data_IF_312963755745
#
_entry.id   IF_312963755745
#
_cell.length_a   1.000
_cell.length_b   1.000
_cell.length_c   1.000
_cell.angle_alpha   90.00
_cell.angle_beta   90.00
_cell.angle_gamma   90.00
#
_symmetry.space_group_name_H-M   'P 1'
#
loop_
_entity.id
_entity.type
_entity.pdbx_description
1 polymer ?
#
# COMPACT_ATOMS: atom_id res chain seq x y z
N UNK A 1 -6.40 13.64 -7.59
CA UNK A 1 -7.12 12.46 -7.64
C UNK A 1 -8.98 12.53 -8.43
N UNK A 2 -9.24 13.31 -7.90
CA UNK A 2 -10.79 13.99 -8.06
C UNK A 2 -10.89 14.25 -9.78
N UNK A 3 -9.98 15.02 -10.16
CA UNK A 3 -9.80 15.78 -11.48
C UNK A 3 -9.73 14.45 -12.54
N UNK A 4 -8.61 13.65 -12.13
CA UNK A 4 -8.53 12.48 -13.22
C UNK A 4 -9.80 11.63 -12.85
N UNK A 5 -10.71 11.44 -11.81
CA UNK A 5 -11.86 10.26 -11.66
C UNK A 5 -12.84 10.83 -12.55
N UNK A 6 -12.74 12.67 -12.76
CA UNK A 6 -13.69 13.15 -13.64
C UNK A 6 -13.45 12.96 -14.85
N UNK A 7 -12.48 12.84 -15.47
CA UNK A 7 -11.82 12.67 -16.66
C UNK A 7 -11.84 11.21 -16.97
N UNK A 8 -11.79 10.30 -16.41
CA UNK A 8 -12.57 9.14 -16.94
C UNK A 8 -13.89 8.63 -16.61
N UNK A 9 -14.88 9.76 -15.75
CA UNK A 9 -16.16 9.31 -16.15
C UNK A 9 -16.41 10.02 -17.17
N UNK A 10 -15.71 11.12 -17.32
CA UNK A 10 -16.51 11.99 -19.00
C UNK A 10 -15.96 11.32 -20.50
N UNK A 11 -14.28 10.39 -20.12
CA UNK A 11 -13.99 9.43 -21.16
C UNK A 11 -15.50 7.95 -21.73
N UNK A 12 -16.04 7.65 -20.37
CA UNK A 12 -16.57 6.63 -19.88
C UNK A 12 -17.94 7.37 -21.04
N UNK A 13 -18.89 8.35 -20.52
CA UNK A 13 -19.90 9.04 -21.30
C UNK A 13 -19.50 8.72 -22.70
N UNK A 14 -18.16 9.46 -23.30
CA UNK A 14 -17.92 9.48 -24.95
C UNK A 14 -18.17 8.49 -25.03
N UNK A 15 -17.45 6.92 -24.36
CA UNK A 15 -17.68 5.59 -25.47
C UNK A 15 -18.99 5.13 -25.19
N UNK A 16 -20.02 5.56 -24.63
CA UNK A 16 -21.71 5.05 -24.17
C UNK A 16 -22.00 5.84 -25.56
N UNK A 17 -21.77 7.35 -25.92
CA UNK A 17 -22.40 7.71 -26.92
C UNK A 17 -22.08 7.37 -28.00
N UNK A 18 -20.67 6.96 -28.49
CA UNK A 18 -20.20 5.95 -29.68
C UNK A 18 -20.50 4.37 -29.70
N UNK A 19 -21.28 4.15 -28.70
CA UNK A 19 -21.57 2.62 -28.53
C UNK A 19 -23.52 2.99 -29.19
N UNK A 20 -23.83 3.67 -28.64
CA UNK A 20 -25.36 4.20 -29.23
C UNK A 20 -25.27 4.77 -30.42
N UNK A 21 -24.86 5.61 -30.86
CA UNK A 21 -24.06 5.50 -32.17
C UNK A 21 -24.29 4.34 -33.19
N UNK A 22 -23.38 3.68 -33.27
CA UNK A 22 -23.02 2.52 -33.99
C UNK A 22 -24.11 1.37 -34.16
N UNK A 23 -24.88 1.45 -32.44
CA UNK A 23 -26.12 0.40 -32.94
C UNK A 23 -27.15 1.17 -33.68
N UNK A 24 -27.61 2.49 -33.83
CA UNK A 24 -27.81 2.93 -34.48
C UNK A 24 -28.00 3.11 -35.79
N UNK A 25 -26.77 3.17 -36.42
CA UNK A 25 -26.31 2.63 -37.82
C UNK A 25 -26.58 1.61 -38.32
N UNK A 26 -26.45 0.75 -36.76
CA UNK A 26 -26.42 -0.83 -37.81
C UNK A 26 -28.19 -1.14 -37.63
N UNK A 27 -29.34 -0.83 -36.67
CA UNK A 27 -30.33 -0.84 -37.09
C UNK A 27 -31.00 -0.36 -37.91
N UNK A 28 -30.72 1.18 -38.75
CA UNK A 28 -30.96 1.45 -39.84
C UNK A 28 -30.78 1.08 -41.37
N UNK A 29 -30.14 -0.15 -41.34
CA UNK A 29 -29.56 -0.24 -42.91
C UNK A 29 -30.81 -2.05 -42.92
N UNK A 30 -31.28 -2.00 -42.30
CA UNK A 30 -31.97 -3.54 -42.13
C UNK A 30 -33.69 -3.16 -43.25
N UNK A 31 -33.53 -3.52 -44.51
CA UNK A 31 -34.38 -3.18 -45.14
C UNK A 31 -35.45 -3.98 -45.48
N UNK A 32 -36.74 -3.96 -44.70
CA UNK A 32 -37.70 -4.57 -45.58
C UNK A 32 -38.24 -4.26 -46.55
N UNK A 33 -38.22 -4.97 -47.82
CA UNK A 33 -38.61 -4.18 -48.87
C UNK A 33 -39.89 -5.35 -49.89
N UNK A 34 -41.17 -4.54 -49.37
CA UNK A 34 -42.30 -4.98 -49.98
C UNK A 34 -42.48 -4.69 -51.22
N UNK A 35 -42.01 -5.00 -52.57
CA UNK A 35 -42.28 -4.57 -53.69
C UNK A 35 -41.34 -5.22 -55.48
N UNK A 36 -41.89 -5.70 -56.08
CA UNK A 36 -40.78 -6.83 -56.80
C UNK A 36 -40.89 -6.84 -57.77
N UNK A 37 -39.75 -5.39 -58.55
CA UNK A 37 -39.45 -5.57 -59.84
C UNK A 37 -37.98 -5.84 -59.49
N UNK A 38 -37.37 -7.05 -60.57
CA UNK A 38 -36.21 -7.55 -61.01
C UNK A 38 -35.13 -6.40 -60.92
N UNK A 39 -35.69 -5.40 -61.64
CA UNK A 39 -34.76 -4.19 -62.19
C UNK A 39 -34.53 -3.21 -60.75
N UNK A 40 -35.72 -3.19 -59.98
CA UNK A 40 -35.98 -2.46 -58.49
C UNK A 40 -34.78 -2.71 -57.46
N UNK A 41 -34.82 -4.26 -57.34
CA UNK A 41 -33.74 -5.33 -57.12
C UNK A 41 -32.40 -4.78 -57.32
N UNK A 42 -32.00 -5.01 -57.89
CA UNK A 42 -30.55 -4.89 -59.14
C UNK A 42 -30.47 -3.50 -58.36
N UNK A 43 -31.41 -2.49 -58.97
CA UNK A 43 -30.46 -1.15 -58.45
C UNK A 43 -30.60 -0.87 -56.69
N UNK A 44 -31.23 -1.26 -56.24
CA UNK A 44 -31.51 -1.79 -54.83
C UNK A 44 -30.37 -2.57 -53.80
N UNK A 45 -30.02 -3.73 -54.30
CA UNK A 45 -28.62 -4.73 -54.17
C UNK A 45 -27.34 -3.66 -54.61
N UNK A 46 -27.62 -2.64 -55.62
CA UNK A 46 -26.12 -2.04 -56.44
C UNK A 46 -25.77 -0.84 -55.34
N UNK A 47 -27.15 -0.33 -54.89
CA UNK A 47 -26.90 0.99 -53.72
C UNK A 47 -26.71 -0.06 -52.27
N UNK A 48 -26.84 -0.79 -52.31
CA UNK A 48 -26.82 -1.82 -50.61
C UNK A 48 -24.84 -1.86 -50.84
N UNK A 49 -24.54 -2.43 -51.87
CA UNK A 49 -23.25 -2.36 -52.28
C UNK A 49 -22.11 -1.62 -51.59
N UNK A 50 -22.96 -0.22 -52.42
CA UNK A 50 -21.93 1.28 -52.26
C UNK A 50 -21.95 1.80 -50.77
N UNK A 51 -23.39 1.77 -50.37
CA UNK A 51 -23.76 2.40 -48.63
C UNK A 51 -23.76 1.46 -47.80
N UNK A 52 -23.17 0.01 -47.88
CA UNK A 52 -22.76 -0.98 -46.71
C UNK A 52 -20.66 -0.92 -47.03
N UNK A 53 -20.39 0.35 -47.90
CA UNK A 53 -18.60 0.37 -48.04
C UNK A 53 -18.35 1.82 -47.35
N UNK A 54 -19.35 2.60 -47.27
CA UNK A 54 -19.09 3.79 -46.37
C UNK A 54 -19.62 3.52 -45.24
N UNK A 55 -20.76 2.48 -44.70
CA UNK A 55 -21.16 2.28 -43.09
C UNK A 55 -20.08 1.57 -42.53
N UNK A 56 -19.35 0.38 -43.83
CA UNK A 56 -18.19 -0.27 -42.93
C UNK A 56 -17.21 1.05 -42.40
N UNK A 57 -16.96 1.95 -42.67
CA UNK A 57 -15.90 2.54 -42.66
C UNK A 57 -15.62 3.08 -41.77
N UNK A 58 -17.32 4.31 -41.70
CA UNK A 58 -17.68 4.71 -40.65
C UNK A 58 -17.52 3.74 -39.15
N UNK A 59 -18.10 2.70 -38.84
CA UNK A 59 -18.18 1.71 -38.08
C UNK A 59 -16.85 1.68 -37.57
N UNK A 60 -16.24 1.08 -38.37
CA UNK A 60 -14.53 1.19 -38.48
C UNK A 60 -13.43 2.34 -37.79
N UNK A 61 -14.29 3.52 -37.88
CA UNK A 61 -13.75 4.50 -37.10
C UNK A 61 -14.23 4.90 -35.68
N UNK A 62 -15.31 4.10 -35.82
CA UNK A 62 -15.85 4.55 -34.32
C UNK A 62 -15.11 3.54 -33.51
N UNK A 63 -15.00 2.18 -34.08
CA UNK A 63 -14.36 1.13 -33.69
C UNK A 63 -12.81 1.41 -32.88
N UNK A 64 -12.14 2.18 -33.95
CA UNK A 64 -10.95 2.49 -33.61
C UNK A 64 -11.23 4.20 -32.77
N UNK A 65 -12.13 4.74 -32.56
CA UNK A 65 -12.13 5.76 -31.63
C UNK A 65 -12.28 5.27 -30.35
N UNK A 66 -13.71 3.84 -29.78
CA UNK A 66 -13.55 3.24 -28.97
C UNK A 66 -12.11 2.54 -28.01
N UNK A 67 -11.40 1.58 -29.45
CA UNK A 67 -10.32 1.46 -29.22
C UNK A 67 -9.41 2.57 -28.02
N UNK A 68 -9.39 3.55 -28.81
CA UNK A 68 -8.54 4.80 -28.57
C UNK A 68 -8.58 5.35 -27.11
N UNK A 69 -9.55 5.42 -27.03
CA UNK A 69 -10.39 6.49 -25.79
C UNK A 69 -10.17 5.31 -24.65
N UNK A 70 -10.55 4.05 -25.13
CA UNK A 70 -9.78 2.84 -23.13
C UNK A 70 -8.87 3.07 -23.27
N UNK A 71 -7.73 2.66 -24.75
CA UNK A 71 -6.57 2.98 -24.22
C UNK A 71 -5.88 4.62 -23.09
N UNK A 72 -6.32 5.57 -23.31
CA UNK A 72 -6.56 6.74 -22.65
C UNK A 72 -6.82 6.18 -21.49
N UNK A 73 -8.32 5.65 -21.05
CA UNK A 73 -8.68 5.36 -19.34
C UNK A 73 -7.38 4.39 -18.89
N UNK A 74 -7.34 3.10 -19.71
CA UNK A 74 -6.47 2.28 -19.22
C UNK A 74 -4.62 2.79 -18.27
N UNK A 75 -4.65 4.02 -19.26
CA UNK A 75 -3.39 4.50 -19.07
C UNK A 75 -3.71 5.73 -17.27
N UNK A 76 -4.76 6.25 -17.63
CA UNK A 76 -5.21 6.89 -16.50
C UNK A 76 -5.12 6.51 -15.02
N UNK A 77 -6.28 5.11 -15.56
CA UNK A 77 -6.23 4.31 -14.04
C UNK A 77 -4.79 3.81 -13.66
N UNK A 78 -3.85 3.71 -14.48
CA UNK A 78 -2.63 2.98 -14.25
C UNK A 78 -1.76 3.72 -13.49
N UNK A 79 -1.67 5.01 -13.94
CA UNK A 79 -1.55 6.48 -12.84
C UNK A 79 -1.69 6.73 -11.36
N UNK A 80 -3.40 6.32 -11.34
CA UNK A 80 -3.94 6.55 -10.17
C UNK A 80 -3.77 5.18 -9.44
N UNK A 81 -3.51 3.95 -9.86
CA UNK A 81 -2.55 2.70 -8.85
C UNK A 81 -1.39 3.05 -8.30
N UNK A 82 -0.80 3.46 -9.45
CA UNK A 82 0.71 4.07 -8.57
C UNK A 82 0.67 4.81 -7.78
N UNK A 83 -0.28 6.30 -8.04
CA UNK A 83 -0.02 7.03 -6.80
C UNK A 83 -0.82 7.11 -5.61
N UNK A 84 -1.71 5.95 -5.55
CA UNK A 84 -1.93 5.32 -4.21
C UNK A 84 -1.45 4.28 -3.77
N UNK A 85 -0.57 4.06 -4.35
CA UNK A 85 0.56 2.76 -4.13
C UNK A 85 1.77 3.77 -3.24
N UNK A 86 2.36 4.68 -4.12
CA UNK A 86 3.47 5.87 -3.27
C UNK A 86 2.70 6.51 -1.87
N UNK A 87 1.80 6.19 -2.20
CA UNK A 87 0.73 7.54 -0.64
C UNK A 87 0.98 6.35 0.26
N UNK A 88 0.33 5.46 0.11
CA UNK A 88 0.24 4.22 1.20
C UNK A 88 1.96 3.96 1.59
N UNK A 89 2.61 3.70 0.61
CA UNK A 89 4.47 3.76 1.35
C UNK A 89 4.58 4.83 2.28
N UNK A 90 4.51 6.03 1.42
CA UNK A 90 4.51 7.39 2.55
C UNK A 90 3.81 6.95 4.02
N UNK A 91 2.68 7.32 3.91
CA UNK A 91 1.93 6.88 5.33
C UNK A 91 2.59 5.86 6.15
N UNK A 92 2.91 4.59 5.46
CA UNK A 92 3.93 3.84 6.14
C UNK A 92 5.18 4.06 6.76
N UNK A 93 5.60 4.98 5.79
CA UNK A 93 7.19 5.15 6.25
C UNK A 93 7.00 6.05 7.54
N UNK A 94 5.88 7.28 7.32
CA UNK A 94 5.68 8.31 8.41
C UNK A 94 5.38 7.37 9.94
N UNK A 95 4.50 6.38 9.82
CA UNK A 95 4.06 5.64 10.79
C UNK A 95 5.43 4.69 11.53
N UNK A 96 6.66 4.37 10.41
CA UNK A 96 7.29 3.65 11.37
C UNK A 96 8.24 4.54 11.97
N UNK A 97 8.82 5.48 11.57
CA UNK A 97 9.71 6.40 11.86
C UNK A 97 8.99 7.02 13.63
N UNK A 98 7.37 7.09 13.63
CA UNK A 98 7.45 7.44 14.62
C UNK A 98 7.20 6.57 15.82
N UNK A 99 7.05 5.25 15.28
CA UNK A 99 7.33 3.99 15.96
C UNK A 99 8.41 4.13 16.57
N UNK A 100 9.63 3.78 15.89
CA UNK A 100 10.96 3.61 16.24
C UNK A 100 11.32 5.23 17.46
N UNK A 101 10.86 6.41 16.95
CA UNK A 101 11.17 7.35 18.22
C UNK A 101 10.68 6.79 19.27
N UNK A 102 9.46 6.82 19.42
CA UNK A 102 8.67 5.79 20.88
C UNK A 102 9.71 4.72 21.26
N UNK A 103 9.41 4.19 20.32
CA UNK A 103 10.68 2.64 21.22
C UNK A 103 11.90 3.11 21.34
N UNK A 104 12.54 4.12 20.25
CA UNK A 104 13.93 5.00 20.58
C UNK A 104 13.94 5.64 22.83
N UNK A 105 13.11 6.43 23.18
CA UNK A 105 12.49 6.51 24.10
C UNK A 105 12.60 5.99 24.89
N UNK A 106 11.78 4.89 24.82
CA UNK A 106 12.26 4.14 25.89
C UNK A 106 13.39 2.51 26.20
N UNK A 107 13.56 2.79 24.93
CA UNK A 107 15.17 1.93 24.99
C UNK A 107 16.04 2.86 25.97
N UNK A 108 16.01 3.93 25.62
CA UNK A 108 16.83 4.89 26.38
C UNK A 108 16.36 5.00 28.23
N UNK A 109 15.54 4.81 28.19
CA UNK A 109 15.01 4.93 29.82
C UNK A 109 15.24 3.59 30.53
N UNK A 110 14.73 2.41 29.74
CA UNK A 110 15.48 0.97 30.20
C UNK A 110 17.01 1.34 30.39
N UNK A 111 18.01 2.08 29.47
CA UNK A 111 19.14 2.05 29.72
C UNK A 111 19.23 2.72 31.13
N UNK A 112 18.87 3.97 31.49
CA UNK A 112 18.48 4.97 32.39
C UNK A 112 18.83 3.93 33.69
N UNK A 113 17.43 2.81 33.96
CA UNK A 113 16.82 2.32 34.90
C UNK A 113 18.01 1.27 35.25
N UNK A 114 18.24 0.56 34.36
CA UNK A 114 19.61 -0.30 34.29
C UNK A 114 21.08 0.25 34.81
N UNK A 115 21.24 1.41 34.85
CA UNK A 115 22.68 2.00 35.40
C UNK A 115 22.01 2.26 36.43
N UNK A 116 21.14 2.79 37.19
CA UNK A 116 20.68 3.21 38.19
C UNK A 116 20.53 1.58 39.11
N UNK A 117 19.90 0.91 38.66
CA UNK A 117 19.48 -0.39 39.34
C UNK A 117 21.26 -0.94 39.38
N UNK A 118 21.98 -1.22 38.87
CA UNK A 118 23.22 -1.73 38.78
C UNK A 118 24.17 -1.12 40.16
N UNK A 119 24.01 0.38 40.42
CA UNK A 119 24.53 1.29 40.92
C UNK A 119 24.27 0.63 42.33
N UNK A 120 22.51 0.76 42.63
CA UNK A 120 22.01 0.20 44.03
C UNK A 120 22.63 -1.35 44.17
N UNK A 121 22.41 -2.51 43.33
CA UNK A 121 23.02 -3.40 43.66
C UNK A 121 24.48 -3.66 43.81
N UNK A 122 25.33 -2.80 43.85
CA UNK A 122 27.09 -2.81 44.24
C UNK A 122 26.58 -1.98 45.55
N UNK A 123 25.89 -1.08 45.73
CA UNK A 123 25.77 -0.68 47.59
C UNK A 123 25.62 -1.24 48.27
N UNK A 124 23.98 -2.38 47.83
CA UNK A 124 23.80 -3.06 48.81
C UNK A 124 24.87 -4.38 48.59
N UNK A 125 26.12 -5.05 47.64
CA UNK A 125 26.76 -5.81 48.22
C UNK A 125 27.95 -5.49 49.06
N UNK A 126 28.38 -3.94 49.03
CA UNK A 126 29.32 -3.53 50.12
C UNK A 126 28.50 -3.43 50.95
N UNK A 127 27.55 -2.97 51.54
CA UNK A 127 26.63 -3.24 53.01
C UNK A 127 26.87 -4.99 53.12
N UNK A 128 26.24 -5.64 52.33
CA UNK A 128 26.02 -7.26 52.74
C UNK A 128 27.92 -7.89 53.24
N UNK A 129 28.79 -7.06 52.22
CA UNK A 129 30.05 -7.61 52.77
C UNK A 129 30.72 -7.01 54.13
N UNK A 130 30.21 -5.52 54.50
CA UNK A 130 30.40 -5.14 55.91
C UNK A 130 29.55 -5.92 56.91
N UNK A 131 28.65 -5.98 56.52
CA UNK A 131 27.86 -6.93 57.75
C UNK A 131 27.86 -8.08 58.07
N UNK A 132 28.27 -9.22 56.83
CA UNK A 132 28.29 -10.25 56.39
C UNK A 132 29.33 -10.89 57.75
N UNK A 133 30.55 -10.65 58.25
CA UNK A 133 31.15 -10.62 59.76
C UNK A 133 30.30 -10.88 60.68
N UNK A 134 29.92 -9.38 60.99
CA UNK A 134 29.00 -9.39 62.14
C UNK A 134 28.09 -10.11 62.37
N UNK A 135 27.49 -10.47 61.18
CA UNK A 135 26.04 -10.89 61.47
C UNK A 135 26.10 -12.92 61.71
N UNK A 136 27.67 -13.45 60.84
CA UNK A 136 28.18 -14.86 60.57
C UNK A 136 28.40 -14.94 62.40
N UNK A 137 28.76 -14.05 62.88
CA UNK A 137 29.49 -13.87 64.82
C UNK A 137 28.02 -14.18 65.44
N UNK A 138 27.09 -13.70 65.00
CA UNK A 138 25.38 -13.47 65.78
C UNK A 138 24.56 -14.94 64.96
N UNK A 139 24.79 -15.39 63.58
CA UNK A 139 23.87 -16.20 63.35
C UNK A 139 24.53 -17.22 62.60
N UNK A 140 25.46 -17.83 62.44
CA UNK A 140 26.46 -18.59 61.86
C UNK A 140 26.16 -18.88 60.04
N UNK A 141 25.36 -17.42 59.51
CA UNK A 141 25.04 -18.04 58.48
C UNK A 141 25.56 -16.57 57.94
N UNK A 142 25.38 -16.20 56.30
CA UNK A 142 25.41 -14.67 55.54
C UNK A 142 24.67 -14.56 55.66
N UNK A 143 24.47 -12.89 55.81
CA UNK A 143 23.52 -12.05 55.58
C UNK A 143 22.37 -11.84 54.27
N UNK A 144 23.32 -11.88 52.90
CA UNK A 144 22.72 -11.90 52.10
C UNK A 144 24.08 -12.45 50.87
N UNK A 145 23.61 -13.14 50.24
CA UNK A 145 24.10 -14.11 49.15
C UNK A 145 23.81 -13.94 47.58
N UNK A 146 24.19 -14.43 46.55
CA UNK A 146 23.90 -14.34 45.20
C UNK A 146 24.76 -12.82 43.99
N UNK A 147 25.34 -12.23 44.93
CA UNK A 147 26.22 -11.46 44.37
C UNK A 147 27.52 -11.29 43.38
N UNK A 148 27.52 -12.75 43.07
CA UNK A 148 28.62 -13.15 42.12
C UNK A 148 27.92 -13.90 40.82
N UNK A 149 26.83 -13.78 40.23
CA UNK A 149 25.94 -13.75 39.27
C UNK A 149 24.43 -12.90 39.13
N UNK A 150 24.61 -11.28 39.69
CA UNK A 150 24.02 -10.44 39.47
C UNK A 150 24.20 -9.89 38.07
N UNK A 151 23.15 -9.75 37.05
CA UNK A 151 23.22 -9.18 35.69
C UNK A 151 21.85 -8.10 35.77
N UNK A 152 22.09 -7.12 35.22
CA UNK A 152 21.00 -6.49 34.59
C UNK A 152 20.87 -5.88 33.15
N UNK A 153 19.20 -6.62 32.67
CA UNK A 153 19.26 -6.41 31.34
C UNK A 153 19.43 -4.49 31.18
N UNK A 154 19.83 -4.32 29.57
CA UNK A 154 20.27 -3.25 29.00
C UNK A 154 20.30 -3.64 27.19
N UNK A 155 19.46 -2.10 26.93
CA UNK A 155 19.24 -2.11 25.20
C UNK A 155 20.49 -1.71 24.68
N UNK A 156 21.02 -2.47 24.07
CA UNK A 156 22.00 -2.52 22.83
C UNK A 156 21.36 -2.02 21.54
N UNK A 157 21.86 -0.82 21.00
CA UNK A 157 21.63 -0.66 19.37
C UNK A 157 22.67 -1.05 18.46
N UNK A 158 22.39 -1.91 17.22
CA UNK A 158 23.40 -2.59 16.46
C UNK A 158 23.52 -1.80 15.14
N UNK A 159 22.56 -0.85 14.91
CA UNK A 159 22.51 0.42 13.69
C UNK A 159 20.61 -0.26 13.90
N UNK A 160 20.29 -0.97 12.97
CA UNK A 160 19.36 -1.32 12.62
C UNK A 160 18.28 -2.12 13.25
N UNK A 161 19.15 -2.90 14.40
CA UNK A 161 18.24 -3.93 15.24
C UNK A 161 18.90 -3.49 16.98
N UNK A 162 17.84 -3.21 17.30
CA UNK A 162 17.54 -3.34 19.06
C UNK A 162 18.05 -4.60 19.88
N UNK A 163 18.85 -4.95 20.74
CA UNK A 163 19.10 -6.62 21.27
C UNK A 163 19.03 -6.19 22.75
N UNK A 164 18.22 -6.84 23.64
CA UNK A 164 18.28 -6.94 25.10
C UNK A 164 19.34 -7.53 25.48
N UNK A 165 20.43 -7.08 26.33
CA UNK A 165 21.60 -8.30 26.76
C UNK A 165 22.14 -7.72 28.15
N UNK A 166 22.33 -8.79 28.64
CA UNK A 166 22.15 -8.84 30.06
C UNK A 166 23.74 -8.62 30.67
N UNK A 167 24.34 -7.64 31.10
CA UNK A 167 25.17 -6.97 31.93
C UNK A 167 25.27 -7.68 33.02
N UNK A 168 26.65 -7.94 33.48
CA UNK A 168 27.09 -8.69 34.58
C UNK A 168 27.69 -7.22 35.70
N UNK A 169 27.11 -7.21 37.02
CA UNK A 169 27.17 -6.38 37.96
C UNK A 169 27.78 -6.30 38.98
#
# INVERSE_FOLDING_TARGET
MEQTQAEIAALNSQIQALLEERAALTINNVISGENDSPQAMVEAYRRQARENAQLSVELQGIDAAIAALEGKIKQKQGKLVRWQGESKQLIQQQQLEEAKEVAQVHAQRINQLASELAAEVRFLKACANQLSPMYWQIYYKPFITGFKTISVPYVRSDGEVWTIVNRIV
#
